data_IF_929429066095
#
_entry.id   IF_929429066095
#
_cell.length_a   1.000
_cell.length_b   1.000
_cell.length_c   1.000
_cell.angle_alpha   90.00
_cell.angle_beta   90.00
_cell.angle_gamma   90.00
#
_symmetry.space_group_name_H-M   'P 1'
#
loop_
_entity.id
_entity.type
_entity.pdbx_description
1 polymer ?
#
# COMPACT_ATOMS: atom_id res chain seq x y z
N UNK A 1 18.80 -25.91 31.42
CA UNK A 1 17.17 -25.87 30.99
C UNK A 1 17.18 -25.35 29.00
N UNK A 2 16.78 -26.08 28.65
CA UNK A 2 16.57 -25.87 26.80
C UNK A 2 14.79 -24.99 27.39
N UNK A 3 14.82 -23.43 27.06
CA UNK A 3 14.13 -22.67 26.81
C UNK A 3 12.24 -23.54 26.41
N UNK A 4 11.66 -23.91 26.93
CA UNK A 4 10.39 -24.25 26.32
C UNK A 4 9.92 -22.94 25.15
N UNK A 5 9.72 -23.04 23.77
CA UNK A 5 9.11 -22.36 23.06
C UNK A 5 7.43 -22.04 23.38
N UNK A 6 6.45 -21.03 23.31
CA UNK A 6 5.36 -21.02 23.23
C UNK A 6 4.70 -20.04 21.89
N UNK A 7 4.04 -21.29 21.29
CA UNK A 7 3.11 -20.21 20.45
C UNK A 7 1.69 -19.33 20.53
N UNK A 8 1.78 -18.45 20.72
CA UNK A 8 0.74 -17.36 20.97
C UNK A 8 -0.14 -16.91 19.84
N UNK A 9 -1.24 -16.88 19.50
CA UNK A 9 -2.26 -16.35 18.49
C UNK A 9 -2.90 -15.74 19.20
N UNK A 10 -2.87 -14.06 18.86
CA UNK A 10 -4.12 -13.10 18.95
C UNK A 10 -4.98 -12.72 17.91
N UNK A 11 -6.19 -13.08 18.68
CA UNK A 11 -7.53 -12.73 17.79
C UNK A 11 -8.03 -11.53 18.43
N UNK A 12 -8.07 -10.33 17.69
CA UNK A 12 -7.36 -8.97 18.39
C UNK A 12 -9.19 -7.87 17.52
N UNK A 13 -9.79 -7.81 18.73
CA UNK A 13 -10.81 -6.65 18.56
C UNK A 13 -10.61 -5.68 19.62
N UNK A 14 -11.52 -4.91 18.95
CA UNK A 14 -11.42 -2.94 19.45
C UNK A 14 -11.41 -3.54 21.28
N UNK A 15 -12.10 -4.03 22.33
CA UNK A 15 -12.67 -4.41 23.15
C UNK A 15 -11.85 -5.61 24.27
N UNK A 16 -11.67 -5.82 23.31
CA UNK A 16 -10.68 -7.86 23.63
C UNK A 16 -10.13 -8.33 22.92
N UNK A 17 -9.35 -8.83 23.11
CA UNK A 17 -8.40 -9.91 22.51
C UNK A 17 -8.25 -11.28 23.10
N UNK A 18 -8.61 -12.27 22.18
CA UNK A 18 -8.48 -13.32 22.65
C UNK A 18 -7.37 -14.35 22.23
N UNK A 19 -6.89 -15.29 23.42
CA UNK A 19 -5.22 -15.10 23.22
C UNK A 19 -5.62 -16.94 23.49
N UNK A 20 -4.71 -17.46 22.32
CA UNK A 20 -4.59 -18.81 22.09
C UNK A 20 -3.30 -19.28 22.76
N UNK A 21 -2.41 -20.06 23.55
CA UNK A 21 -1.39 -20.35 24.12
C UNK A 21 -1.47 -21.78 23.62
N UNK A 22 -0.08 -22.22 22.71
CA UNK A 22 0.01 -23.83 22.49
C UNK A 22 1.38 -24.25 22.57
N UNK A 23 1.84 -25.27 23.13
CA UNK A 23 3.39 -25.73 23.27
C UNK A 23 3.66 -26.43 22.13
N UNK A 24 5.35 -26.60 21.67
CA UNK A 24 5.52 -27.46 20.37
C UNK A 24 5.04 -29.16 20.13
N UNK A 25 4.81 -29.63 21.77
CA UNK A 25 3.94 -30.67 20.85
C UNK A 25 2.69 -30.67 20.61
N UNK A 26 2.00 -29.81 20.20
CA UNK A 26 0.93 -29.16 19.58
C UNK A 26 -0.07 -29.19 20.36
N UNK A 27 -0.25 -29.24 21.80
CA UNK A 27 -1.30 -28.96 22.72
C UNK A 27 -1.53 -27.67 22.83
N UNK A 28 -2.57 -27.02 22.93
CA UNK A 28 -3.41 -25.59 23.80
C UNK A 28 -3.14 -26.17 25.01
N UNK A 29 -2.19 -25.48 25.68
CA UNK A 29 -1.89 -25.07 27.58
C UNK A 29 -2.91 -24.01 28.00
N UNK A 30 -3.23 -23.11 27.60
CA UNK A 30 -4.20 -22.02 27.47
C UNK A 30 -5.18 -20.98 26.74
N UNK A 31 -6.25 -20.52 27.10
CA UNK A 31 -7.34 -19.92 26.35
C UNK A 31 -7.46 -18.92 27.29
N UNK A 32 -7.36 -17.74 26.52
CA UNK A 32 -7.76 -16.15 27.94
C UNK A 32 -8.28 -15.31 26.97
N UNK A 33 -9.19 -14.71 27.90
CA UNK A 33 -9.60 -13.57 26.88
C UNK A 33 -8.99 -12.38 27.66
N UNK A 34 -8.32 -11.21 26.81
CA UNK A 34 -7.89 -10.02 28.06
C UNK A 34 -8.11 -8.95 27.02
N UNK A 35 -8.04 -7.90 27.90
CA UNK A 35 -8.29 -6.53 27.65
C UNK A 35 -7.42 -5.93 26.66
N UNK A 36 -8.29 -5.54 25.36
CA UNK A 36 -7.39 -4.87 24.53
C UNK A 36 -6.55 -3.77 24.76
N UNK A 37 -5.72 -3.71 25.71
CA UNK A 37 -5.30 -2.77 26.32
C UNK A 37 -3.62 -2.71 26.83
N UNK A 38 -3.22 -1.94 26.77
CA UNK A 38 -1.48 -1.91 26.76
C UNK A 38 -1.25 -2.35 28.22
N UNK A 39 -1.45 -2.42 29.17
CA UNK A 39 -1.25 -2.75 30.36
C UNK A 39 -1.76 -4.57 30.63
N UNK A 40 -3.13 -4.86 30.17
CA UNK A 40 -3.54 -5.94 30.50
C UNK A 40 -2.67 -6.87 29.68
N UNK A 41 -2.41 -6.51 28.26
CA UNK A 41 -1.07 -7.46 27.50
C UNK A 41 -0.10 -7.78 28.01
N UNK A 42 0.54 -6.29 28.34
CA UNK A 42 2.17 -6.70 28.84
C UNK A 42 2.40 -8.05 30.57
N UNK A 43 0.80 -7.58 30.92
CA UNK A 43 0.81 -7.95 32.10
C UNK A 43 0.81 -10.09 31.57
N UNK A 44 -0.54 -9.92 30.66
CA UNK A 44 -0.42 -11.52 30.03
C UNK A 44 1.18 -12.12 29.72
N UNK A 45 1.53 -11.35 28.78
CA UNK A 45 2.88 -11.50 27.92
C UNK A 45 4.02 -11.76 29.44
N UNK A 46 4.04 -10.77 30.43
CA UNK A 46 5.03 -10.85 31.23
C UNK A 46 4.89 -12.25 32.07
N UNK A 47 3.54 -12.96 32.58
CA UNK A 47 3.13 -13.65 33.42
C UNK A 47 3.87 -15.49 32.59
N UNK A 48 4.31 -14.95 31.07
CA UNK A 48 4.87 -15.96 30.72
C UNK A 48 6.21 -16.59 30.20
N UNK A 49 6.69 -17.40 31.21
CA UNK A 49 8.07 -17.96 31.20
C UNK A 49 8.52 -19.03 29.42
N UNK A 50 10.10 -18.55 29.08
CA UNK A 50 10.21 -19.35 27.88
C UNK A 50 10.70 -18.62 26.67
N UNK A 51 10.44 -19.07 25.34
CA UNK A 51 10.38 -18.39 24.35
C UNK A 51 8.68 -18.38 23.85
N UNK A 52 9.14 -17.02 23.75
CA UNK A 52 7.51 -16.24 22.82
C UNK A 52 7.00 -16.08 21.65
N UNK A 53 6.47 -17.06 20.65
CA UNK A 53 6.11 -16.72 19.48
C UNK A 53 4.96 -16.27 19.08
N UNK A 54 4.58 -14.97 18.33
CA UNK A 54 3.32 -14.49 18.73
C UNK A 54 3.03 -14.08 17.11
N UNK A 55 1.93 -14.56 16.83
CA UNK A 55 0.74 -14.11 15.50
C UNK A 55 -0.35 -13.53 16.14
N UNK A 56 -0.60 -12.32 15.20
CA UNK A 56 -2.19 -11.81 15.01
C UNK A 56 -2.11 -11.46 13.41
N UNK A 57 -3.75 -11.20 13.00
CA UNK A 57 -4.30 -10.66 11.60
C UNK A 57 -3.78 -9.32 11.57
N UNK A 58 -3.64 -8.95 10.56
CA UNK A 58 -3.72 -7.43 10.09
C UNK A 58 -4.94 -6.84 10.26
N UNK A 59 -4.71 -5.61 11.15
CA UNK A 59 -6.10 -5.00 11.43
C UNK A 59 -5.16 -3.59 11.75
N UNK A 60 -6.76 -2.70 12.22
CA UNK A 60 -6.19 -1.08 12.55
C UNK A 60 -5.39 -0.80 13.82
N UNK A 61 -5.41 -1.86 14.58
CA UNK A 61 -4.43 -2.54 15.69
C UNK A 61 -3.04 -2.99 15.70
N UNK A 62 -2.63 -3.40 14.62
CA UNK A 62 -1.93 -4.53 14.12
C UNK A 62 -0.80 -3.50 14.53
N UNK A 63 -0.47 -2.18 13.97
CA UNK A 63 0.99 -1.71 14.33
C UNK A 63 0.91 -1.18 15.81
N UNK A 64 0.35 -0.89 16.66
CA UNK A 64 0.19 -0.52 18.09
C UNK A 64 0.59 -1.75 18.45
N UNK A 65 0.30 -3.00 18.68
CA UNK A 65 0.41 -3.74 18.85
C UNK A 65 1.28 -4.92 18.93
N UNK A 66 2.40 -4.80 17.68
CA UNK A 66 3.67 -4.66 17.19
C UNK A 66 4.33 -4.01 18.17
N UNK A 67 4.27 -3.02 17.91
CA UNK A 67 5.37 -1.99 18.85
C UNK A 67 5.29 -2.00 20.27
N UNK A 68 4.04 -2.51 20.79
CA UNK A 68 4.03 -2.83 22.12
C UNK A 68 5.12 -4.34 22.65
N UNK A 69 4.19 -5.19 22.10
CA UNK A 69 4.73 -6.42 21.94
C UNK A 69 6.38 -7.12 21.57
N UNK A 70 7.13 -5.79 20.26
CA UNK A 70 8.04 -6.37 19.91
C UNK A 70 9.77 -6.44 21.13
N UNK A 71 9.40 -5.60 22.21
CA UNK A 71 10.13 -5.39 23.12
C UNK A 71 10.21 -7.36 23.92
N UNK A 72 9.30 -7.63 24.09
CA UNK A 72 8.33 -8.40 24.69
C UNK A 72 8.39 -10.29 24.53
N UNK A 73 8.64 -10.26 23.24
CA UNK A 73 8.58 -11.53 22.64
C UNK A 73 9.79 -11.85 21.92
N UNK A 74 9.89 -13.32 21.47
CA UNK A 74 11.21 -13.18 20.97
C UNK A 74 10.90 -13.49 19.55
N UNK A 75 9.29 -13.57 19.02
CA UNK A 75 8.86 -13.70 17.42
C UNK A 75 7.64 -13.48 17.29
N UNK A 76 7.65 -12.05 16.66
CA UNK A 76 6.23 -11.54 15.98
C UNK A 76 5.93 -11.71 14.44
N UNK A 77 4.81 -12.59 14.29
CA UNK A 77 4.35 -12.61 12.80
C UNK A 77 2.96 -12.17 12.51
N UNK A 78 2.98 -10.83 11.92
CA UNK A 78 1.44 -10.46 11.70
C UNK A 78 1.53 -10.92 9.76
N UNK A 79 0.21 -11.87 10.21
CA UNK A 79 -0.40 -12.38 9.06
C UNK A 79 -1.29 -11.24 8.16
N UNK A 80 -1.35 -11.92 7.29
CA UNK A 80 -3.14 -11.58 6.53
C UNK A 80 -3.88 -12.41 6.53
N UNK A 81 -5.20 -11.45 6.82
CA UNK A 81 -6.31 -12.24 7.08
C UNK A 81 -6.85 -13.25 5.45
N UNK A 82 -6.76 -14.70 5.72
CA UNK A 82 -7.13 -15.51 4.72
C UNK A 82 -8.80 -15.15 4.58
N UNK A 83 -9.48 -14.85 3.33
CA UNK A 83 -10.66 -15.25 3.26
C UNK A 83 -11.09 -16.67 3.66
N UNK A 84 -11.25 -16.77 5.12
CA UNK A 84 -12.10 -18.37 5.28
C UNK A 84 -13.45 -18.37 5.02
N UNK A 85 -13.99 -19.54 4.69
CA UNK A 85 -14.76 -20.21 3.54
C UNK A 85 -16.33 -19.62 4.97
N UNK A 86 -17.58 -19.48 4.50
CA UNK A 86 -18.43 -18.68 5.33
C UNK A 86 -19.14 -19.90 6.10
N UNK A 87 -18.64 -19.78 7.78
CA UNK A 87 -19.15 -20.48 8.59
C UNK A 87 -19.48 -19.93 9.98
N UNK A 88 -20.16 -20.53 10.89
CA UNK A 88 -20.08 -19.69 12.11
C UNK A 88 -18.85 -19.29 12.92
N UNK A 89 -18.63 -18.08 13.06
CA UNK A 89 -17.51 -17.50 13.62
C UNK A 89 -17.42 -17.82 14.89
N UNK A 90 -16.33 -18.55 15.76
CA UNK A 90 -16.19 -19.11 16.82
C UNK A 90 -14.27 -18.02 17.30
N UNK A 91 -14.21 -16.94 17.91
CA UNK A 91 -13.01 -16.46 18.20
C UNK A 91 -11.77 -17.00 18.70
N UNK A 92 -12.30 -18.03 19.79
CA UNK A 92 -11.25 -19.03 20.22
C UNK A 92 -11.21 -20.40 19.16
N UNK A 93 -11.87 -21.00 18.22
CA UNK A 93 -11.46 -21.12 17.06
C UNK A 93 -10.76 -20.70 16.19
N UNK A 94 -10.81 -19.58 15.91
CA UNK A 94 -10.29 -18.67 15.18
C UNK A 94 -8.26 -18.26 15.79
N UNK A 95 -8.35 -17.68 17.05
CA UNK A 95 -7.33 -17.70 17.63
C UNK A 95 -6.10 -19.48 17.70
N UNK A 96 -7.34 -20.46 18.07
CA UNK A 96 -6.39 -21.73 17.78
C UNK A 96 -5.90 -22.18 16.66
N UNK A 97 -6.72 -21.84 15.81
CA UNK A 97 -6.19 -22.33 14.09
C UNK A 97 -5.02 -21.56 13.74
N UNK A 98 -4.98 -20.02 14.59
CA UNK A 98 -3.38 -19.51 13.65
C UNK A 98 -2.64 -19.75 14.83
N UNK A 99 -2.85 -20.08 15.89
CA UNK A 99 -2.00 -20.56 16.78
C UNK A 99 -1.11 -22.06 16.59
N UNK A 100 -2.10 -23.12 15.93
CA UNK A 100 -1.23 -24.38 15.44
C UNK A 100 -0.60 -23.72 13.93
N UNK A 101 -1.12 -22.87 12.74
CA UNK A 101 -0.26 -22.35 11.62
C UNK A 101 0.64 -21.87 11.89
N UNK A 102 0.55 -20.78 13.34
CA UNK A 102 2.68 -20.34 13.85
C UNK A 102 3.06 -21.48 13.91
N UNK A 103 3.02 -22.47 14.79
CA UNK A 103 3.79 -23.40 15.08
C UNK A 103 3.94 -24.49 14.15
N UNK A 104 2.80 -24.65 12.84
CA UNK A 104 3.50 -25.12 12.00
C UNK A 104 4.15 -24.23 10.88
N UNK A 105 4.10 -23.35 11.28
CA UNK A 105 5.35 -22.20 10.16
C UNK A 105 4.21 -22.06 8.59
N UNK A 106 2.84 -22.49 8.61
CA UNK A 106 2.46 -21.97 7.48
C UNK A 106 1.73 -20.35 7.43
N UNK A 107 2.07 -19.15 7.98
CA UNK A 107 1.68 -18.19 7.90
C UNK A 107 2.48 -17.25 7.03
N UNK A 108 1.20 -16.72 5.87
CA UNK A 108 2.54 -15.79 5.42
C UNK A 108 2.70 -14.07 6.26
N UNK A 109 3.90 -14.14 6.56
CA UNK A 109 3.50 -12.56 7.30
C UNK A 109 3.87 -11.41 6.06
N UNK A 110 3.04 -10.09 6.78
CA UNK A 110 2.91 -8.88 6.46
C UNK A 110 4.17 -8.28 7.23
N UNK A 111 4.71 -7.56 6.13
CA UNK A 111 5.89 -6.67 6.47
C UNK A 111 5.52 -5.80 7.72
N UNK A 112 6.14 -6.15 9.21
CA UNK A 112 5.95 -5.06 9.75
C UNK A 112 7.02 -4.79 10.55
N UNK A 113 7.89 -3.86 10.29
CA UNK A 113 9.42 -3.55 10.60
C UNK A 113 9.28 -1.98 11.70
N UNK A 114 9.88 -1.33 11.84
CA UNK A 114 10.71 -0.77 13.17
C UNK A 114 9.93 0.58 12.29
N UNK A 115 9.06 1.41 13.35
CA UNK A 115 8.28 2.51 12.78
C UNK A 115 8.78 4.03 12.72
N UNK A 116 10.42 3.93 12.82
CA UNK A 116 10.99 5.24 12.14
C UNK A 116 10.05 6.35 11.16
N UNK A 117 8.97 6.04 10.79
CA UNK A 117 8.20 6.15 9.35
C UNK A 117 6.61 6.77 9.82
N UNK A 118 6.53 6.45 11.36
CA UNK A 118 5.37 6.37 11.88
C UNK A 118 4.45 8.06 10.84
N UNK A 119 5.51 9.14 11.55
CA UNK A 119 4.73 10.14 11.24
C UNK A 119 4.11 10.10 10.39
N UNK A 120 5.59 10.06 9.04
CA UNK A 120 5.53 10.67 7.78
C UNK A 120 3.95 9.75 7.17
N UNK A 121 4.34 8.63 7.66
CA UNK A 121 2.96 7.52 7.13
C UNK A 121 1.21 8.08 7.78
N UNK A 122 1.20 9.09 8.62
CA UNK A 122 0.27 9.30 9.36
C UNK A 122 -0.06 10.99 8.08
N UNK A 123 0.85 11.31 8.23
CA UNK A 123 1.07 12.80 6.98
C UNK A 123 0.67 12.37 5.72
N UNK A 124 1.13 11.44 5.45
CA UNK A 124 0.64 10.94 3.93
C UNK A 124 -0.81 10.12 3.95
N UNK A 125 -1.21 10.08 4.75
CA UNK A 125 -2.71 9.74 4.30
C UNK A 125 -3.38 10.58 4.91
N UNK A 126 -3.33 11.27 5.67
CA UNK A 126 -4.14 13.05 5.41
C UNK A 126 -3.48 13.53 4.72
N UNK A 127 -2.83 13.71 3.72
CA UNK A 127 -2.70 14.64 2.39
C UNK A 127 -3.23 13.67 1.32
N UNK A 128 -3.21 12.27 1.59
CA UNK A 128 -3.97 11.33 0.54
C UNK A 128 -5.54 11.50 0.52
N UNK A 129 -5.83 11.78 1.86
CA UNK A 129 -7.49 11.85 1.88
C UNK A 129 -8.03 13.03 1.40
N UNK A 130 -7.44 13.69 2.24
CA UNK A 130 -7.44 15.97 2.04
C UNK A 130 -7.58 15.72 0.01
N UNK A 131 -6.76 14.92 -0.65
CA UNK A 131 -7.26 14.87 -2.21
C UNK A 131 -8.02 14.21 -2.49
N UNK A 132 -8.38 12.79 -1.62
CA UNK A 132 -9.50 12.20 -2.36
C UNK A 132 -10.83 12.70 -1.94
N UNK A 133 -11.02 13.57 -0.92
CA UNK A 133 -12.00 14.53 -0.76
C UNK A 133 -12.25 15.47 -1.16
N UNK A 134 -11.29 15.97 -1.71
CA UNK A 134 -11.32 17.01 -3.03
C UNK A 134 -12.04 16.52 -3.96
N UNK A 135 -11.32 15.74 -4.58
CA UNK A 135 -11.87 14.77 -5.87
C UNK A 135 -13.18 14.21 -5.48
N UNK A 136 -13.76 13.74 -4.56
CA UNK A 136 -15.42 13.82 -4.08
C UNK A 136 -16.20 14.27 -4.34
N UNK A 137 -15.97 15.68 -3.59
CA UNK A 137 -16.58 16.59 -3.48
C UNK A 137 -16.95 17.34 -4.66
N UNK A 138 -15.94 17.74 -5.68
CA UNK A 138 -15.78 17.85 -6.81
C UNK A 138 -16.44 17.33 -7.89
N UNK A 139 -16.65 15.76 -7.56
CA UNK A 139 -17.48 15.04 -8.84
C UNK A 139 -19.10 15.44 -8.59
N UNK A 140 -18.96 15.56 -6.67
CA UNK A 140 -20.69 15.78 -6.35
C UNK A 140 -21.57 17.22 -6.93
N UNK A 141 -20.62 17.98 -7.04
CA UNK A 141 -20.76 18.93 -7.55
C UNK A 141 -21.12 19.14 -9.06
N UNK A 142 -20.35 18.41 -10.07
CA UNK A 142 -20.43 18.31 -11.34
C UNK A 142 -21.54 17.27 -11.86
N UNK A 143 -22.13 16.33 -10.63
CA UNK A 143 -22.93 15.47 -10.81
C UNK A 143 -24.87 16.43 -10.18
N UNK A 144 -24.36 17.36 -9.30
CA UNK A 144 -25.30 18.04 -9.11
C UNK A 144 -26.22 19.04 -10.07
N UNK A 145 -25.22 19.77 -11.40
CA UNK A 145 -25.42 20.24 -11.85
C UNK A 145 -26.18 19.67 -13.22
N UNK A 146 -25.32 18.27 -13.88
CA UNK A 146 -25.54 17.22 -14.18
C UNK A 146 -26.95 16.67 -14.07
N UNK A 147 -27.59 16.47 -13.18
CA UNK A 147 -28.91 15.92 -13.16
C UNK A 147 -29.56 17.32 -13.51
N UNK A 148 -29.59 18.13 -13.61
CA UNK A 148 -30.52 19.37 -14.22
C UNK A 148 -30.13 19.49 -16.24
N UNK A 149 -29.26 18.84 -16.39
CA UNK A 149 -28.69 18.83 -17.95
C UNK A 149 -28.10 19.97 -18.21
N UNK A 150 -27.18 20.55 -16.92
CA UNK A 150 -26.43 21.64 -16.97
C UNK A 150 -25.01 21.03 -17.51
N UNK A 151 -24.62 21.33 -18.54
CA UNK A 151 -23.14 21.44 -18.87
C UNK A 151 -21.85 21.98 -17.58
N UNK A 152 -21.32 21.31 -17.31
CA UNK A 152 -20.09 21.45 -16.35
C UNK A 152 -18.80 21.13 -17.44
N UNK A 153 -17.83 21.47 -18.20
CA UNK A 153 -17.15 21.28 -19.09
C UNK A 153 -15.81 22.53 -18.20
N UNK A 154 -14.49 21.53 -18.28
CA UNK A 154 -13.45 22.27 -17.68
C UNK A 154 -13.47 21.83 -15.86
N UNK A 155 -13.07 23.43 -15.53
CA UNK A 155 -12.83 23.48 -14.19
C UNK A 155 -13.61 24.83 -13.44
N UNK A 156 -14.49 25.70 -14.44
CA UNK A 156 -14.72 26.92 -14.11
C UNK A 156 -15.86 26.43 -12.87
N UNK A 157 -16.27 25.71 -13.24
CA UNK A 157 -17.54 25.15 -11.71
C UNK A 157 -17.19 25.19 -11.19
N UNK A 158 -15.77 24.99 -10.55
CA UNK A 158 -14.93 24.95 -9.14
C UNK A 158 -14.52 26.30 -8.48
N UNK A 159 -14.84 27.03 -9.60
CA UNK A 159 -13.73 28.61 -9.52
C UNK A 159 -14.67 29.30 -8.59
N UNK A 160 -13.88 30.18 -7.60
CA UNK A 160 -14.53 31.03 -6.60
C UNK A 160 -15.36 32.35 -7.77
N UNK A 161 -14.08 33.06 -8.59
CA UNK A 161 -15.41 34.21 -9.53
C UNK A 161 -16.32 33.64 -9.90
N UNK A 162 -16.64 32.23 -10.72
CA UNK A 162 -18.10 31.91 -11.14
C UNK A 162 -18.87 31.74 -10.09
N UNK A 163 -18.88 31.11 -9.35
CA UNK A 163 -19.34 30.69 -8.35
C UNK A 163 -21.26 31.01 -8.42
N UNK A 164 -21.41 32.02 -7.99
CA UNK A 164 -22.83 32.90 -8.27
C UNK A 164 -23.15 32.61 -9.52
N UNK A 165 -22.70 32.83 -10.63
CA UNK A 165 -23.38 32.55 -12.03
C UNK A 165 -22.97 30.86 -12.51
N UNK A 166 -22.86 30.25 -11.24
CA UNK A 166 -23.08 28.68 -11.00
C UNK A 166 -24.74 28.10 -10.41
N UNK A 167 -24.38 28.89 -9.21
CA UNK A 167 -25.12 29.08 -7.94
C UNK A 167 -26.73 29.52 -9.16
N UNK A 168 -26.74 30.70 -10.12
CA UNK A 168 -27.55 31.37 -10.45
C UNK A 168 -28.75 30.57 -11.65
N UNK A 169 -27.73 29.71 -11.83
CA UNK A 169 -28.76 27.99 -12.67
C UNK A 169 -29.12 27.05 -12.27
N UNK A 170 -29.22 27.04 -10.60
CA UNK A 170 -29.97 26.21 -9.78
C UNK A 170 -31.69 26.30 -9.69
N UNK A 171 -32.71 26.05 -10.22
CA UNK A 171 -34.10 26.14 -10.15
C UNK A 171 -34.45 26.36 -8.74
N UNK A 172 -33.86 25.60 -7.92
CA UNK A 172 -34.44 25.08 -6.89
C UNK A 172 -33.74 25.45 -5.53
N UNK A 173 -34.43 25.44 -4.72
CA UNK A 173 -33.84 26.53 -3.21
C UNK A 173 -32.70 25.17 -2.79
N UNK A 174 -32.79 23.72 -2.48
CA UNK A 174 -32.75 22.81 -2.18
C UNK A 174 -31.12 22.66 -2.78
N UNK A 175 -31.22 22.09 -4.39
CA UNK A 175 -30.25 22.24 -5.18
C UNK A 175 -29.06 23.41 -4.46
N UNK A 176 -29.50 24.95 -4.92
CA UNK A 176 -28.82 25.97 -4.32
C UNK A 176 -27.97 25.70 -3.03
N UNK A 177 -28.62 25.32 -1.94
CA UNK A 177 -28.10 24.54 -0.56
C UNK A 177 -27.46 23.79 -0.71
N UNK A 178 -27.61 22.57 -1.44
CA UNK A 178 -26.72 21.48 -1.64
C UNK A 178 -25.19 22.42 -2.45
N UNK A 179 -25.38 22.89 -3.29
CA UNK A 179 -24.06 23.35 -3.97
C UNK A 179 -22.95 24.54 -2.90
N UNK A 180 -24.08 25.11 -2.88
CA UNK A 180 -23.39 26.07 -1.49
C UNK A 180 -22.15 25.14 -0.72
N UNK A 181 -23.38 24.33 0.46
CA UNK A 181 -22.71 23.45 1.18
C UNK A 181 -21.64 22.39 0.41
N UNK A 182 -21.54 21.83 -0.78
CA UNK A 182 -20.54 21.50 -1.72
C UNK A 182 -19.36 22.21 -1.76
N UNK A 183 -19.42 24.04 -2.03
CA UNK A 183 -18.35 24.21 -2.16
C UNK A 183 -17.58 25.16 -1.00
N UNK A 184 -18.33 25.29 -0.29
CA UNK A 184 -18.07 25.53 1.24
C UNK A 184 -16.74 23.99 1.63
N UNK A 185 -17.48 23.23 1.33
CA UNK A 185 -16.22 21.78 1.77
C UNK A 185 -15.43 21.88 0.64
N UNK A 186 -15.80 22.15 -0.64
CA UNK A 186 -14.13 22.27 -1.30
C UNK A 186 -13.72 23.57 -0.99
N UNK A 187 -13.43 24.84 -0.37
CA UNK A 187 -13.00 25.65 -0.12
C UNK A 187 -11.95 25.30 1.48
N UNK A 188 -12.59 24.14 2.25
CA UNK A 188 -11.98 24.34 3.52
C UNK A 188 -10.74 22.85 3.06
N UNK A 189 -11.32 22.07 2.08
CA UNK A 189 -9.87 20.91 2.05
C UNK A 189 -9.21 22.06 0.76
N UNK A 190 -9.47 23.29 0.11
CA UNK A 190 -8.09 24.03 -0.52
C UNK A 190 -7.13 24.29 0.36
N UNK A 191 -7.90 24.81 1.68
CA UNK A 191 -6.91 25.57 2.52
C UNK A 191 -6.11 24.36 3.64
N UNK A 192 -6.74 22.99 3.48
CA UNK A 192 -6.23 22.13 4.38
C UNK A 192 -5.20 21.50 3.27
N UNK A 193 -5.32 21.26 1.81
CA UNK A 193 -4.48 20.65 1.13
C UNK A 193 -2.65 21.07 1.02
N UNK A 194 -2.30 22.60 1.07
CA UNK A 194 -1.21 22.93 1.54
C UNK A 194 -1.05 22.72 2.23
N UNK A 195 -1.55 22.52 3.61
CA UNK A 195 -1.07 22.60 4.70
C UNK A 195 -0.63 20.93 5.28
N UNK A 196 -1.40 20.33 4.74
CA UNK A 196 -1.23 18.95 4.94
C UNK A 196 -0.09 18.19 4.10
N UNK A 197 0.07 19.26 2.62
CA UNK A 197 1.12 18.83 1.92
C UNK A 197 2.75 19.72 2.21
N UNK A 198 2.75 20.60 2.72
CA UNK A 198 3.67 21.61 3.57
C UNK A 198 4.51 20.48 4.82
N UNK A 199 3.32 19.54 5.50
CA UNK A 199 3.75 19.00 6.90
C UNK A 199 4.16 17.65 6.40
N UNK A 200 3.50 17.09 5.48
CA UNK A 200 3.91 15.60 5.12
C UNK A 200 5.27 15.97 3.94
N UNK A 201 5.91 17.19 3.63
CA UNK A 201 7.27 16.88 2.79
C UNK A 201 8.26 17.54 3.64
N UNK A 202 8.14 18.20 4.70
CA UNK A 202 8.81 18.80 5.67
C UNK A 202 9.25 17.53 6.59
N UNK A 203 8.61 16.21 6.90
CA UNK A 203 8.88 15.17 7.64
C UNK A 203 9.71 14.46 6.46
N UNK A 204 9.36 14.02 5.44
CA UNK A 204 9.96 13.24 4.16
C UNK A 204 11.42 13.98 3.78
N UNK A 205 11.50 15.04 4.22
CA UNK A 205 13.31 15.73 4.43
C UNK A 205 13.92 15.06 5.43
N UNK A 206 13.45 14.88 6.12
CA UNK A 206 14.29 14.09 7.64
C UNK A 206 14.70 13.10 6.92
N UNK A 207 14.25 12.24 6.12
CA UNK A 207 14.74 11.07 6.01
C UNK A 207 15.88 10.83 5.25
N UNK A 208 16.74 10.07 5.67
CA UNK A 208 18.22 10.43 5.19
C UNK A 208 17.97 9.73 2.79
N UNK A 209 16.79 8.93 2.76
CA UNK A 209 16.80 8.35 1.29
C UNK A 209 15.82 9.71 0.57
N UNK A 210 15.38 10.90 1.47
CA UNK A 210 15.29 11.71 0.70
C UNK A 210 15.85 12.49 -0.63
N UNK A 211 17.03 12.61 -0.71
CA UNK A 211 18.05 13.10 -1.04
C UNK A 211 18.13 12.02 -2.80
N UNK A 212 18.19 10.56 -2.11
CA UNK A 212 18.46 10.29 -3.31
C UNK A 212 17.12 10.10 -4.21
N UNK A 213 15.39 10.01 -3.33
CA UNK A 213 14.70 9.44 -4.13
C UNK A 213 14.54 10.92 -4.95
N UNK A 214 14.52 11.75 -4.12
CA UNK A 214 14.02 13.36 -5.00
C UNK A 214 15.33 13.60 -6.55
N UNK A 215 16.33 13.29 -6.02
CA UNK A 215 17.47 13.26 -7.39
C UNK A 215 16.58 12.73 -8.78
N UNK A 216 15.58 11.56 -8.34
CA UNK A 216 14.99 10.93 -9.70
C UNK A 216 14.11 11.84 -10.51
N UNK A 217 14.64 11.99 -11.76
CA UNK A 217 13.58 12.70 -12.90
C UNK A 217 12.02 12.21 -12.42
N UNK A 218 10.66 13.57 -12.41
CA UNK A 218 9.88 13.50 -12.48
C UNK A 218 9.34 12.79 -11.18
N UNK A 219 9.81 12.14 -9.72
CA UNK A 219 9.69 11.63 -8.45
C UNK A 219 9.92 13.09 -7.33
N UNK A 220 9.42 13.92 -8.10
CA UNK A 220 9.09 15.40 -7.17
C UNK A 220 9.01 15.10 -5.54
N UNK A 221 8.07 16.45 -4.90
CA UNK A 221 8.09 15.91 -3.62
C UNK A 221 7.65 15.08 -2.70
N UNK A 222 5.68 14.74 -3.48
CA UNK A 222 4.96 14.71 -2.81
C UNK A 222 5.26 12.79 -3.78
N UNK A 223 5.95 12.59 -4.49
CA UNK A 223 5.75 11.05 -4.69
C UNK A 223 6.77 10.58 -4.54
N UNK A 224 7.93 10.84 -3.90
CA UNK A 224 9.23 10.50 -2.89
C UNK A 224 8.83 10.84 -1.01
N UNK A 225 7.65 11.33 -1.30
CA UNK A 225 7.11 11.13 0.68
C UNK A 225 6.49 10.01 0.55
N UNK A 226 5.51 9.70 -0.21
CA UNK A 226 4.36 8.82 -0.89
C UNK A 226 5.94 7.22 -0.94
N UNK A 227 6.66 7.42 -1.64
CA UNK A 227 7.60 5.96 -1.42
C UNK A 227 7.95 5.76 -0.40
N UNK A 228 8.51 6.62 0.23
CA UNK A 228 9.32 6.63 1.96
C UNK A 228 8.25 6.39 2.69
N UNK A 229 6.81 6.82 2.63
CA UNK A 229 5.96 5.55 3.30
C UNK A 229 5.25 4.83 3.59
N UNK A 230 5.73 4.84 2.06
CA UNK A 230 4.71 3.01 1.98
C UNK A 230 5.61 2.02 1.60
N UNK A 231 6.89 2.11 1.28
CA UNK A 231 7.96 1.53 1.43
C UNK A 231 8.74 1.11 1.96
N UNK A 232 8.63 1.83 3.40
CA UNK A 232 9.50 1.91 4.58
C UNK A 232 11.33 1.96 4.40
N UNK A 233 11.25 0.52 3.89
CA UNK A 233 12.80 0.66 3.31
C UNK A 233 12.92 -0.51 1.89
N UNK A 234 14.52 -0.25 1.66
CA UNK A 234 14.49 -0.70 0.24
C UNK A 234 14.40 -2.14 -0.05
N UNK A 235 15.38 -2.47 1.47
CA UNK A 235 15.30 -3.99 1.92
C UNK A 235 13.79 -4.76 2.03
N UNK A 236 13.11 -4.19 2.35
CA UNK A 236 11.89 -5.07 2.22
C UNK A 236 11.90 -6.02 0.78
N UNK A 237 12.02 -5.86 -0.36
CA UNK A 237 12.16 -6.23 -1.58
C UNK A 237 13.32 -6.79 -2.32
N UNK A 238 13.55 -7.84 -2.06
CA UNK A 238 14.38 -8.86 -2.43
C UNK A 238 15.21 -8.48 -3.93
N UNK A 239 14.22 -8.31 -4.92
CA UNK A 239 14.24 -8.09 -6.38
C UNK A 239 13.32 -7.09 -6.64
N UNK A 240 13.42 -6.25 -8.24
CA UNK A 240 12.59 -5.68 -8.59
C UNK A 240 11.58 -5.90 -9.04
N UNK A 241 11.57 -7.19 -9.46
CA UNK A 241 10.15 -8.21 -9.58
C UNK A 241 9.29 -7.74 -8.30
N UNK A 242 9.81 -8.31 -6.84
CA UNK A 242 8.93 -8.54 -5.49
C UNK A 242 8.88 -7.14 -5.89
N UNK A 243 8.84 -5.92 -5.98
CA UNK A 243 8.38 -4.44 -5.96
C UNK A 243 7.12 -4.31 -6.92
N UNK A 244 7.66 -4.79 -8.06
CA UNK A 244 6.65 -4.76 -9.32
C UNK A 244 5.47 -5.52 -9.16
N UNK A 245 5.36 -6.47 -8.42
CA UNK A 245 4.13 -7.29 -7.73
C UNK A 245 3.72 -6.87 -6.74
N UNK A 246 3.99 -6.13 -5.91
CA UNK A 246 3.74 -4.95 -4.93
C UNK A 246 2.97 -3.98 -5.20
N UNK A 247 3.36 -3.33 -6.46
CA UNK A 247 3.05 -1.81 -7.21
C UNK A 247 2.11 -2.57 -8.43
N UNK A 248 1.76 -3.27 -8.37
CA UNK A 248 0.56 -3.59 -9.72
C UNK A 248 1.17 -3.79 -10.54
N UNK A 249 2.17 -3.84 -11.58
CA UNK A 249 3.28 -3.39 -12.23
C UNK A 249 3.71 -4.68 -13.12
N UNK A 250 3.64 -6.15 -12.08
CA UNK A 250 4.01 -7.13 -12.86
C UNK A 250 3.00 -8.12 -13.48
N UNK A 251 3.09 -8.98 -14.11
CA UNK A 251 2.13 -9.30 -15.48
C UNK A 251 1.93 -11.03 -14.40
N UNK A 252 0.38 -10.88 -14.33
CA UNK A 252 -0.13 -12.19 -13.69
C UNK A 252 -0.13 -12.93 -14.61
N UNK A 253 0.86 -14.57 -14.92
CA UNK A 253 0.59 -15.73 -15.87
C UNK A 253 0.16 -16.40 -14.66
N UNK A 254 -1.10 -17.33 -15.36
CA UNK A 254 -1.89 -18.16 -14.58
C UNK A 254 -1.50 -19.25 -15.95
N UNK A 255 -1.39 -20.70 -15.57
CA UNK A 255 -1.49 -21.44 -16.19
C UNK A 255 -1.98 -22.85 -15.50
N UNK A 256 -2.99 -22.99 -15.47
CA UNK A 256 -3.38 -24.54 -14.86
C UNK A 256 -2.79 -25.50 -15.23
N UNK A 257 -2.63 -25.69 -16.36
CA UNK A 257 -1.83 -26.91 -17.51
C UNK A 257 -0.96 -26.55 -18.10
N UNK A 258 0.19 -26.36 -16.95
CA UNK A 258 1.79 -26.50 -16.97
C UNK A 258 2.58 -27.23 -17.45
N UNK A 259 1.78 -28.69 -17.08
CA UNK A 259 2.05 -29.87 -17.96
C UNK A 259 1.33 -30.63 -18.09
N UNK A 260 1.64 -31.84 -19.15
CA UNK A 260 0.96 -33.10 -19.64
C UNK A 260 1.34 -34.08 -19.63
N UNK A 261 1.02 -34.99 -19.26
CA UNK A 261 1.34 -36.30 -18.82
C UNK A 261 1.88 -37.27 -19.91
N UNK A 262 3.00 -37.34 -20.39
CA UNK A 262 3.46 -38.17 -21.62
C UNK A 262 3.98 -38.90 -21.07
N UNK A 263 3.38 -40.71 -21.53
CA UNK A 263 3.86 -41.46 -21.06
C UNK A 263 4.07 -41.97 -19.37
N UNK A 264 3.13 -41.31 -18.76
CA UNK A 264 3.12 -40.95 -17.59
C UNK A 264 3.77 -40.26 -16.59
N UNK A 265 4.55 -39.63 -17.64
CA UNK A 265 5.60 -38.73 -16.88
C UNK A 265 5.11 -36.84 -16.89
N UNK A 266 5.10 -36.06 -15.59
CA UNK A 266 4.60 -35.20 -16.19
C UNK A 266 5.89 -34.05 -16.93
N UNK A 267 5.25 -33.57 -18.59
CA UNK A 267 5.85 -32.98 -19.26
C UNK A 267 5.63 -31.49 -19.26
N UNK A 268 6.29 -30.51 -19.46
CA UNK A 268 5.99 -29.25 -19.40
C UNK A 268 5.96 -28.85 -20.67
N UNK A 269 3.88 -28.29 -20.64
CA UNK A 269 4.08 -27.79 -21.89
C UNK A 269 4.32 -26.88 -22.58
N UNK A 270 4.99 -26.63 -23.87
CA UNK A 270 6.08 -25.62 -24.55
C UNK A 270 5.24 -24.34 -24.83
N UNK A 271 3.55 -24.06 -24.32
CA UNK A 271 2.68 -23.64 -25.13
C UNK A 271 2.89 -21.85 -24.03
N UNK A 272 3.00 -20.91 -24.55
CA UNK A 272 3.50 -19.74 -23.61
C UNK A 272 2.16 -19.68 -22.77
N UNK A 273 2.48 -19.29 -21.43
CA UNK A 273 1.79 -18.60 -20.25
C UNK A 273 0.70 -17.77 -20.76
N UNK A 274 -1.02 -17.96 -20.92
CA UNK A 274 -1.85 -17.13 -20.95
C UNK A 274 -1.68 -16.08 -19.83
N UNK A 275 -1.62 -15.07 -20.18
CA UNK A 275 -1.69 -13.55 -19.72
C UNK A 275 -2.76 -13.20 -19.05
N UNK A 276 -2.61 -12.78 -17.87
CA UNK A 276 -4.34 -12.46 -17.23
C UNK A 276 -4.20 -11.03 -16.93
N UNK A 277 -3.33 -10.28 -17.27
CA UNK A 277 -2.75 -8.67 -16.81
C UNK A 277 -1.94 -8.68 -15.55
N UNK A 278 -2.27 -7.17 -15.42
CA UNK A 278 -1.78 -7.14 -14.18
C UNK A 278 -1.96 -7.55 -12.89
N UNK A 279 -0.87 -7.63 -12.09
CA UNK A 279 -2.00 -8.42 -10.85
C UNK A 279 -2.89 -7.33 -9.71
N UNK A 280 -4.01 -7.59 -9.35
CA UNK A 280 -4.95 -6.90 -8.62
C UNK A 280 -4.76 -6.58 -7.44
N UNK A 281 -4.20 -7.67 -6.96
CA UNK A 281 -3.43 -7.50 -5.25
C UNK A 281 -2.76 -6.92 -5.33
N UNK A 282 -2.10 -5.46 -4.78
CA UNK A 282 -1.66 -4.74 -5.35
C UNK A 282 -1.61 -3.22 -4.18
N UNK A 283 -0.38 -2.95 -3.97
CA UNK A 283 -0.26 -1.34 -3.29
C UNK A 283 -0.90 -0.15 -4.20
N UNK A 284 -2.46 0.59 -4.14
CA UNK A 284 -2.65 1.31 -5.18
C UNK A 284 -1.77 2.65 -5.58
N UNK A 285 -1.42 3.28 -4.19
CA UNK A 285 -0.59 4.21 -4.00
C UNK A 285 0.84 4.29 -4.46
N UNK A 286 1.52 3.03 -4.83
CA UNK A 286 2.93 2.94 -4.94
C UNK A 286 2.65 3.08 -6.90
N UNK A 287 1.26 2.09 -7.39
CA UNK A 287 1.03 1.81 -8.39
C UNK A 287 0.56 3.45 -9.33
N UNK A 288 -0.16 4.10 -8.60
CA UNK A 288 -0.28 5.67 -9.35
C UNK A 288 1.10 6.27 -9.47
N UNK A 289 1.96 6.27 -8.24
CA UNK A 289 2.92 7.21 -7.72
C UNK A 289 4.32 6.80 -9.28
N UNK A 290 3.94 5.45 -9.62
CA UNK A 290 5.43 4.91 -10.65
C UNK A 290 4.46 5.23 -12.04
N UNK A 291 2.97 5.01 -12.12
CA UNK A 291 2.40 5.38 -13.89
C UNK A 291 2.82 6.79 -13.97
N UNK A 292 2.25 7.74 -13.11
CA UNK A 292 2.31 8.95 -13.01
C UNK A 292 3.55 9.65 -13.26
N UNK A 293 4.29 9.49 -12.38
CA UNK A 293 5.98 9.79 -13.01
C UNK A 293 6.18 9.32 -14.19
N UNK A 294 5.99 8.05 -14.64
CA UNK A 294 6.40 7.65 -16.15
C UNK A 294 5.39 8.18 -16.89
N UNK A 295 3.65 8.66 -16.90
CA UNK A 295 3.26 10.08 -17.64
C UNK A 295 4.00 10.90 -17.41
N UNK A 296 4.49 11.54 -16.47
CA UNK A 296 5.37 12.74 -16.48
C UNK A 296 6.26 12.82 -17.50
N UNK A 297 6.84 11.78 -16.96
CA UNK A 297 8.52 11.53 -18.42
C UNK A 297 8.12 11.68 -19.46
N UNK A 298 7.32 11.22 -19.95
CA UNK A 298 6.67 11.26 -21.77
C UNK A 298 6.70 12.62 -22.12
N UNK A 299 6.50 13.43 -21.41
CA UNK A 299 6.52 15.16 -21.78
C UNK A 299 7.34 16.27 -21.52
N UNK A 300 8.26 15.04 -20.86
CA UNK A 300 9.88 15.92 -20.24
C UNK A 300 10.90 15.52 -20.77
N UNK A 301 11.77 16.37 -20.68
CA UNK A 301 13.05 16.11 -22.28
C UNK A 301 14.22 15.49 -21.04
N UNK A 302 15.16 14.67 -21.32
CA UNK A 302 16.10 13.76 -21.16
C UNK A 302 15.53 12.28 -21.28
N UNK A 303 16.98 11.62 -20.79
CA UNK A 303 17.09 10.55 -21.01
C UNK A 303 15.94 9.09 -20.59
N UNK A 304 15.05 9.31 -19.76
CA UNK A 304 13.38 8.82 -19.46
C UNK A 304 12.65 9.02 -20.76
N UNK A 305 12.61 10.23 -21.01
CA UNK A 305 11.73 10.45 -22.61
C UNK A 305 12.13 9.54 -23.73
N UNK A 306 13.51 9.82 -23.47
CA UNK A 306 14.14 9.19 -24.63
C UNK A 306 14.16 7.36 -24.69
N UNK A 307 13.89 7.21 -23.55
CA UNK A 307 14.00 5.78 -23.64
C UNK A 307 12.56 5.46 -24.03
N UNK A 308 11.68 6.28 -23.43
CA UNK A 308 10.04 5.94 -24.15
C UNK A 308 9.94 6.21 -25.62
N UNK A 309 10.59 7.02 -26.36
CA UNK A 309 10.76 7.24 -27.72
C UNK A 309 11.14 5.78 -28.18
N UNK A 310 12.23 5.71 -27.90
CA UNK A 310 13.02 4.48 -28.58
C UNK A 310 12.10 3.30 -28.55
N UNK A 311 11.18 3.06 -27.47
CA UNK A 311 10.69 2.14 -27.41
C UNK A 311 9.31 2.43 -28.53
N UNK A 312 9.37 3.63 -28.39
CA UNK A 312 7.65 3.37 -29.45
C UNK A 312 8.38 3.53 -31.10
N UNK A 313 9.59 3.62 -31.17
CA UNK A 313 10.14 3.36 -32.57
C UNK A 313 9.88 2.44 -32.89
N UNK A 314 10.76 0.97 -31.68
CA UNK A 314 10.67 0.29 -31.98
C UNK A 314 9.47 -0.94 -32.47
N UNK A 315 8.21 0.10 -32.51
CA UNK A 315 6.85 -0.41 -32.69
C UNK A 315 6.18 -0.97 -31.16
N UNK A 316 6.50 -0.55 -30.19
CA UNK A 316 5.60 -0.87 -29.06
C UNK A 316 4.69 0.17 -28.28
N UNK A 317 3.42 -0.39 -28.20
CA UNK A 317 2.05 0.75 -28.00
C UNK A 317 2.39 1.45 -26.78
N UNK A 318 1.82 2.46 -27.04
CA UNK A 318 1.98 3.36 -26.08
C UNK A 318 1.96 3.44 -24.79
N UNK A 319 0.73 2.78 -24.41
CA UNK A 319 0.28 2.14 -23.45
C UNK A 319 1.25 1.22 -22.46
N UNK A 320 2.16 0.27 -23.20
CA UNK A 320 2.48 -0.49 -23.06
C UNK A 320 4.39 0.41 -22.60
N UNK A 321 4.70 0.69 -23.19
CA UNK A 321 5.98 1.75 -23.41
C UNK A 321 5.50 2.41 -21.77
N UNK A 322 4.73 3.09 -21.58
CA UNK A 322 4.58 3.83 -20.36
C UNK A 322 4.50 3.12 -19.22
N UNK A 323 3.99 1.62 -19.40
CA UNK A 323 3.95 0.53 -18.50
C UNK A 323 5.86 0.33 -18.33
N UNK A 324 5.85 -0.03 -19.31
CA UNK A 324 7.47 -0.35 -18.91
C UNK A 324 8.04 0.62 -18.37
N UNK A 325 8.08 2.10 -18.65
CA UNK A 325 8.81 3.10 -18.44
C UNK A 325 8.33 3.13 -16.98
N UNK A 326 7.07 3.06 -16.29
CA UNK A 326 6.69 2.90 -15.07
C UNK A 326 7.12 1.31 -14.28
N UNK A 327 7.85 0.43 -14.67
CA UNK A 327 8.50 -0.61 -14.18
C UNK A 327 9.98 -0.11 -14.46
N UNK A 328 10.64 1.23 -14.80
CA UNK A 328 11.97 1.20 -14.78
C UNK A 328 11.94 2.36 -14.01
N UNK A 329 11.10 2.98 -13.51
CA UNK A 329 11.06 4.11 -12.38
C UNK A 329 11.35 3.00 -11.21
N UNK A 330 10.18 2.02 -10.60
CA UNK A 330 10.18 1.25 -9.40
C UNK A 330 11.75 0.54 -9.19
N UNK A 331 12.54 0.08 -10.78
CA UNK A 331 13.94 -0.76 -10.65
C UNK A 331 14.58 0.35 -10.21
N UNK A 332 14.45 1.98 -10.74
CA UNK A 332 15.73 3.00 -10.35
C UNK A 332 15.30 3.17 -8.85
N UNK A 333 14.13 3.62 -8.44
CA UNK A 333 13.75 3.59 -6.94
C UNK A 333 14.65 2.45 -6.19
N UNK A 334 14.19 1.57 -6.53
CA UNK A 334 14.72 0.47 -5.71
C UNK A 334 16.59 0.29 -5.16
N UNK A 335 16.55 0.21 -6.60
CA UNK A 335 18.14 0.00 -6.78
C UNK A 335 18.90 1.11 -6.15
N UNK A 336 18.64 2.84 -6.56
CA UNK A 336 19.29 3.53 -6.39
C UNK A 336 19.33 4.04 -4.74
N UNK A 337 17.74 3.66 -3.90
CA UNK A 337 18.08 3.82 -2.53
C UNK A 337 18.72 2.55 -1.51
N UNK A 338 18.80 1.53 -2.36
CA UNK A 338 19.64 0.09 -1.77
C UNK A 338 21.18 0.91 -1.97
N UNK A 339 21.61 2.04 -2.60
CA UNK A 339 23.19 2.06 -2.94
C UNK A 339 23.09 3.30 -2.24
N UNK A 340 22.09 4.36 -1.98
CA UNK A 340 22.77 5.59 -1.67
C UNK A 340 22.85 6.54 -2.76
N UNK A 341 23.02 6.20 -3.69
CA UNK A 341 23.18 6.99 -5.01
C UNK A 341 22.32 7.56 -5.60
N UNK A 342 22.60 9.20 -5.94
CA UNK A 342 21.86 9.60 -6.66
C UNK A 342 21.78 9.35 -8.53
N UNK A 343 20.45 9.94 -8.83
CA UNK A 343 20.46 9.10 -10.06
C UNK A 343 21.18 10.10 -11.21
N UNK A 344 21.99 8.78 -11.76
CA UNK A 344 23.03 9.75 -13.01
C UNK A 344 21.95 9.01 -14.71
N UNK A 345 22.17 10.22 -15.50
CA UNK A 345 21.22 10.09 -16.68
C UNK A 345 22.55 9.29 -17.74
N UNK A 346 23.67 9.04 -17.59
CA UNK A 346 24.29 8.08 -18.51
C UNK A 346 24.28 7.02 -18.07
N UNK A 347 24.11 6.64 -16.56
CA UNK A 347 23.72 5.08 -16.35
C UNK A 347 22.66 4.10 -16.88
N UNK A 348 21.68 5.13 -17.09
CA UNK A 348 20.69 4.84 -17.50
C UNK A 348 20.57 4.16 -19.02
N UNK A 349 21.17 4.54 -19.74
CA UNK A 349 21.46 4.18 -21.53
C UNK A 349 22.95 2.95 -21.71
N UNK A 350 23.40 2.44 -20.30
CA UNK A 350 24.34 1.91 -20.38
C UNK A 350 24.15 0.40 -20.05
N UNK A 351 22.67 0.29 -19.86
CA UNK A 351 21.89 -1.14 -19.66
C UNK A 351 21.09 -1.59 -21.29
N UNK A 352 21.58 -2.64 -21.53
CA UNK A 352 20.98 -3.45 -22.37
C UNK A 352 19.34 -3.51 -21.73
N UNK A 353 18.53 -3.81 -22.81
CA UNK A 353 16.85 -4.14 -22.28
C UNK A 353 16.65 -5.31 -21.83
#
# INVERSE_FOLDING_TARGET
MKRTTKYVALDVHQARTVASVREPGGRVIARCIVPTEAAALVEFFGGMRGAIHVAFEEGTQAQWLHDLLEPRVDRIVVCHRRGEPRGRKADLRDADGLSHRLLVGDLRSVYHGRTDRVTLQQLTRTYSQVVADSTRVMLRLKSLFRARAIRTSGRRVYGLRDRAEWLARLPDPGARLRAETLYAQLDLLRELRPRAKAAMIAEARRDPAWTVLHSIPCLGPVRAALILATMKTPWRFRSKRNLWAYAGLAVVTQSSADHEFIDGRPVRRRRRPLTRGLNRNHNRSLKHVFKSAASAATGRPGALQDLYRAMLDRGMRPDMARLTLARKFAALTLRLWKRGDRYDPAKLTAQPT
#
